data_IF_937256894573
#
_entry.id   IF_937256894573
#
_cell.length_a   1.000
_cell.length_b   1.000
_cell.length_c   1.000
_cell.angle_alpha   90.00
_cell.angle_beta   90.00
_cell.angle_gamma   90.00
#
_symmetry.space_group_name_H-M   'P 1'
#
loop_
_entity.id
_entity.type
_entity.pdbx_description
1 polymer ?
#
# COMPACT_ATOMS: atom_id res chain seq x y z
N UNK A 1 -4.03 4.51 45.16
CA UNK A 1 -3.70 4.54 44.08
C UNK A 1 -4.32 5.17 43.12
N UNK A 2 -3.96 6.20 42.26
CA UNK A 2 -4.89 6.86 41.76
C UNK A 2 -5.33 5.85 40.17
N UNK A 3 -6.15 5.80 40.02
CA UNK A 3 -6.67 5.06 39.11
C UNK A 3 -5.81 5.10 37.60
N UNK A 4 -4.59 4.41 37.36
CA UNK A 4 -3.87 5.14 36.28
C UNK A 4 -4.82 4.18 34.89
N UNK A 5 -5.60 3.76 35.09
CA UNK A 5 -5.96 3.12 33.81
C UNK A 5 -5.82 4.26 32.41
N UNK A 6 -6.22 5.34 32.72
CA UNK A 6 -6.24 6.35 31.55
C UNK A 6 -5.15 6.25 31.35
N UNK A 7 -3.72 6.41 31.73
CA UNK A 7 -2.49 5.94 30.91
C UNK A 7 -2.27 5.26 30.06
N UNK A 8 -2.79 4.08 30.29
CA UNK A 8 -2.53 2.86 28.97
C UNK A 8 -3.70 2.82 28.21
N UNK A 9 -4.78 3.34 28.33
CA UNK A 9 -6.01 3.16 27.24
C UNK A 9 -6.87 4.62 27.17
N UNK A 10 -6.92 4.51 26.07
CA UNK A 10 -7.95 6.20 25.52
C UNK A 10 -9.52 5.57 26.26
N UNK A 11 -9.67 6.94 26.81
CA UNK A 11 -11.19 6.49 27.56
C UNK A 11 -12.37 6.11 26.51
N UNK A 12 -13.58 5.05 26.67
CA UNK A 12 -14.55 4.63 25.82
C UNK A 12 -14.98 5.61 25.61
N UNK A 13 -15.24 6.78 25.75
CA UNK A 13 -16.43 7.73 25.48
C UNK A 13 -15.52 8.46 24.37
N UNK A 14 -14.56 8.91 24.48
CA UNK A 14 -13.62 9.74 23.54
C UNK A 14 -13.12 8.33 22.45
N UNK A 15 -13.03 7.45 22.58
CA UNK A 15 -12.17 6.43 21.84
C UNK A 15 -12.42 6.70 20.44
N UNK A 16 -14.33 6.52 20.11
CA UNK A 16 -15.25 6.76 19.04
C UNK A 16 -14.73 8.35 18.27
N UNK A 17 -14.60 8.99 19.14
CA UNK A 17 -14.37 10.90 18.39
C UNK A 17 -13.35 10.57 18.02
N UNK A 18 -12.17 10.15 18.45
CA UNK A 18 -10.80 10.23 18.05
C UNK A 18 -10.67 9.33 17.06
N UNK A 19 -11.15 8.53 16.61
CA UNK A 19 -11.27 7.55 15.40
C UNK A 19 -11.61 8.14 14.25
N UNK A 20 -12.99 9.14 14.72
CA UNK A 20 -13.31 9.83 13.79
C UNK A 20 -12.77 11.43 13.21
N UNK A 21 -12.09 11.69 14.43
CA UNK A 21 -11.14 12.93 14.02
C UNK A 21 -9.76 12.89 13.00
N UNK A 22 -9.32 11.49 13.54
CA UNK A 22 -8.14 11.20 12.72
C UNK A 22 -8.90 10.95 11.37
N UNK A 23 -9.47 9.68 11.02
CA UNK A 23 -10.32 9.62 9.88
C UNK A 23 -10.82 11.18 8.70
N UNK A 24 -11.24 11.91 9.58
CA UNK A 24 -11.55 13.42 8.96
C UNK A 24 -10.30 14.19 8.35
N UNK A 25 -9.33 13.80 9.61
CA UNK A 25 -8.28 14.84 9.37
C UNK A 25 -7.48 14.27 7.84
N UNK A 26 -7.59 12.76 8.05
CA UNK A 26 -6.62 12.01 6.95
C UNK A 26 -7.39 12.49 5.30
N UNK A 27 -8.86 12.58 5.42
CA UNK A 27 -9.18 13.08 4.07
C UNK A 27 -8.78 15.02 4.04
N UNK A 28 -8.71 15.34 4.64
CA UNK A 28 -8.21 16.90 4.55
C UNK A 28 -6.48 16.60 3.91
N UNK A 29 -5.79 16.23 4.75
CA UNK A 29 -4.50 15.99 4.54
C UNK A 29 -3.54 15.21 3.71
N UNK A 30 -4.10 13.83 3.57
CA UNK A 30 -3.38 12.83 2.92
C UNK A 30 -4.48 12.70 1.61
N UNK A 31 -3.74 12.77 -0.07
CA UNK A 31 -4.27 12.21 -1.28
C UNK A 31 -4.82 10.86 -1.12
N UNK A 32 -5.55 10.58 -2.07
CA UNK A 32 -6.44 9.39 -2.05
C UNK A 32 -5.02 8.59 -2.94
N UNK A 33 -4.70 7.21 -2.74
CA UNK A 33 -4.00 6.59 -3.43
C UNK A 33 -3.71 6.80 -5.10
N UNK A 34 -5.06 7.13 -5.11
CA UNK A 34 -5.29 7.44 -6.93
C UNK A 34 -4.73 8.56 -7.49
N UNK A 35 -5.39 9.68 -6.60
CA UNK A 35 -4.66 11.05 -6.79
C UNK A 35 -3.16 10.81 -6.53
N UNK A 36 -2.61 10.09 -5.45
CA UNK A 36 -1.10 9.93 -5.70
C UNK A 36 -0.33 9.37 -6.85
N UNK A 37 -1.25 8.21 -7.19
CA UNK A 37 -0.51 7.49 -8.38
C UNK A 37 -0.64 8.62 -9.80
N UNK A 38 -1.85 9.65 -9.66
CA UNK A 38 -1.89 10.34 -11.29
C UNK A 38 -0.75 11.54 -11.33
N UNK A 39 -0.61 11.93 -9.72
CA UNK A 39 0.53 13.33 -9.49
C UNK A 39 1.72 12.57 -10.12
N UNK A 40 2.15 11.23 -9.52
CA UNK A 40 3.37 10.83 -9.58
C UNK A 40 3.70 10.83 -11.21
N UNK A 41 2.47 9.79 -11.87
CA UNK A 41 2.89 9.75 -13.44
C UNK A 41 2.79 10.92 -14.19
N UNK A 42 2.19 12.15 -13.69
CA UNK A 42 2.40 13.42 -14.51
C UNK A 42 4.17 13.83 -14.22
N UNK A 43 4.56 14.08 -13.21
CA UNK A 43 5.51 14.25 -12.81
C UNK A 43 6.84 13.62 -13.30
N UNK A 44 6.94 12.47 -14.01
CA UNK A 44 7.37 11.68 -14.41
C UNK A 44 7.20 11.17 -15.95
N UNK A 45 6.36 11.81 -16.81
CA UNK A 45 6.34 11.55 -18.29
C UNK A 45 7.26 11.41 -19.02
N UNK A 46 8.36 12.05 -18.56
CA UNK A 46 10.01 11.63 -19.71
C UNK A 46 9.77 10.28 -19.50
N UNK A 47 10.03 9.72 -18.54
CA UNK A 47 10.56 8.62 -18.22
C UNK A 47 9.79 7.38 -18.04
N UNK A 48 8.30 7.83 -17.81
CA UNK A 48 7.29 6.86 -19.05
C UNK A 48 7.25 6.73 -20.74
N UNK A 49 7.83 7.85 -20.95
CA UNK A 49 7.84 7.79 -22.97
C UNK A 49 8.97 6.89 -22.98
N UNK A 50 9.81 6.96 -22.41
CA UNK A 50 11.38 6.26 -22.56
C UNK A 50 11.54 5.23 -22.12
N UNK A 51 10.66 4.31 -20.91
CA UNK A 51 10.17 2.97 -21.21
C UNK A 51 9.99 2.31 -22.46
N UNK A 52 9.93 3.09 -23.01
CA UNK A 52 8.87 2.11 -24.61
C UNK A 52 10.58 1.28 -25.18
N UNK A 53 11.96 2.57 -25.19
CA UNK A 53 12.55 2.25 -26.03
C UNK A 53 13.93 1.33 -24.52
N UNK A 54 14.01 2.11 -23.25
CA UNK A 54 14.62 1.72 -22.68
C UNK A 54 14.28 0.16 -21.83
N UNK A 55 13.50 -0.02 -21.97
CA UNK A 55 12.96 -0.73 -21.35
C UNK A 55 12.86 -1.42 -19.63
N UNK A 56 13.33 -0.46 -18.95
CA UNK A 56 14.30 -0.64 -17.58
C UNK A 56 13.03 -0.36 -16.65
N UNK A 57 11.84 -1.48 -16.81
CA UNK A 57 10.70 -1.62 -15.84
C UNK A 57 11.14 -1.49 -14.41
N UNK A 58 12.07 -2.14 -14.10
CA UNK A 58 12.39 -2.08 -12.86
C UNK A 58 12.89 -0.88 -11.81
N UNK A 59 13.55 -0.38 -12.56
CA UNK A 59 13.96 1.07 -12.37
C UNK A 59 12.32 1.74 -12.17
N UNK A 60 11.59 2.58 -13.26
CA UNK A 60 10.31 2.57 -13.35
C UNK A 60 9.35 2.72 -11.87
N UNK A 61 9.47 1.37 -12.08
CA UNK A 61 8.44 1.12 -10.56
C UNK A 61 9.21 1.34 -9.23
N UNK A 62 10.84 1.69 -9.01
CA UNK A 62 11.30 1.56 -7.75
C UNK A 62 11.25 3.58 -7.81
N UNK A 63 11.41 4.11 -8.79
CA UNK A 63 11.59 5.49 -8.75
C UNK A 63 10.21 5.97 -8.47
N UNK A 64 9.01 5.56 -9.10
CA UNK A 64 8.09 6.06 -9.13
C UNK A 64 7.22 5.82 -7.69
N UNK A 65 7.25 4.96 -6.91
CA UNK A 65 6.99 4.04 -5.49
C UNK A 65 7.68 5.15 -4.19
N UNK A 66 9.21 5.47 -4.89
CA UNK A 66 9.82 6.04 -4.03
C UNK A 66 9.73 7.14 -4.16
N UNK A 67 8.77 7.80 -4.87
CA UNK A 67 8.40 9.38 -5.06
C UNK A 67 7.29 9.17 -4.52
N UNK A 68 5.79 8.41 -4.56
CA UNK A 68 4.96 8.68 -3.92
C UNK A 68 4.62 8.52 -2.55
N UNK A 69 6.02 7.39 -2.11
CA UNK A 69 6.37 7.15 -0.63
C UNK A 69 6.46 8.85 0.19
N UNK A 70 7.59 9.01 -0.46
CA UNK A 70 8.41 10.60 -0.01
C UNK A 70 6.77 11.54 0.00
N UNK A 71 6.08 11.70 -1.00
CA UNK A 71 5.32 12.99 -0.90
C UNK A 71 4.16 12.27 -0.18
N UNK A 72 3.96 10.68 0.29
CA UNK A 72 3.36 10.89 1.60
C UNK A 72 3.44 10.75 2.40
N UNK A 73 4.78 10.50 3.28
CA UNK A 73 4.92 10.72 4.31
C UNK A 73 4.93 12.51 4.34
N UNK A 74 5.42 13.31 3.70
CA UNK A 74 5.09 14.78 4.27
C UNK A 74 3.60 15.34 4.68
N UNK A 75 2.57 14.62 3.70
CA UNK A 75 1.22 14.45 4.02
C UNK A 75 1.33 14.37 5.43
N UNK A 76 1.94 13.29 5.56
CA UNK A 76 1.26 11.81 7.13
C UNK A 76 1.73 12.74 7.92
N UNK A 77 3.13 13.14 7.90
CA UNK A 77 3.63 13.90 8.88
C UNK A 77 2.94 15.63 9.38
N UNK A 78 2.56 16.25 8.35
CA UNK A 78 1.67 17.40 8.40
C UNK A 78 0.54 16.85 8.81
N UNK A 79 -0.60 16.11 8.76
CA UNK A 79 -1.47 15.59 9.18
C UNK A 79 -1.79 15.32 11.03
N UNK A 80 -0.29 14.07 10.82
CA UNK A 80 -0.05 13.89 12.37
C UNK A 80 0.35 14.89 13.34
N UNK A 81 1.39 15.98 12.82
CA UNK A 81 1.11 17.66 13.46
C UNK A 81 -0.31 18.02 14.03
N UNK A 82 -1.03 18.15 12.82
CA UNK A 82 -2.46 18.48 13.18
C UNK A 82 -3.21 18.17 14.05
N UNK A 83 -3.43 16.81 13.96
CA UNK A 83 -4.12 15.87 15.08
C UNK A 83 -3.40 16.15 16.78
N UNK A 84 -2.14 16.11 16.77
CA UNK A 84 -1.23 16.23 17.65
C UNK A 84 -1.65 17.97 18.62
N UNK A 85 -1.75 19.00 17.57
CA UNK A 85 -2.00 20.49 18.16
C UNK A 85 -3.10 20.78 18.52
N UNK A 86 -3.96 19.91 17.65
CA UNK A 86 -5.72 19.90 18.45
C UNK A 86 -6.17 19.00 19.10
N UNK A 87 -5.51 17.91 19.89
CA UNK A 87 -6.26 17.29 20.77
C UNK A 87 -6.55 17.33 22.06
N UNK A 88 -6.43 18.66 22.76
CA UNK A 88 -6.78 19.30 23.65
C UNK A 88 -7.50 19.71 23.60
N UNK A 89 -8.06 20.65 22.56
CA UNK A 89 -8.85 21.29 22.17
C UNK A 89 -10.26 20.54 21.89
N UNK A 90 -10.11 19.04 21.69
CA UNK A 90 -10.83 18.37 20.78
C UNK A 90 -11.47 17.01 21.59
N UNK A 91 -10.55 16.84 22.63
CA UNK A 91 -10.53 15.50 24.35
C UNK A 91 -10.62 15.96 25.26
N UNK A 92 -11.15 15.92 26.52
CA UNK A 92 -11.59 16.09 27.92
C UNK A 92 -10.07 15.91 28.75
N UNK A 93 -9.62 14.47 28.36
CA UNK A 93 -8.51 14.21 28.90
C UNK A 93 -7.53 14.77 28.46
N UNK A 94 -6.77 14.64 27.47
CA UNK A 94 -5.55 16.00 27.20
C UNK A 94 -6.26 17.42 27.57
N UNK A 95 -7.61 18.07 27.38
CA UNK A 95 -7.54 19.37 27.50
C UNK A 95 -7.37 19.54 28.83
N UNK A 96 -7.71 18.94 29.97
CA UNK A 96 -7.68 19.17 31.37
C UNK A 96 -6.39 18.95 31.94
N UNK A 97 -5.52 18.32 31.31
CA UNK A 97 -3.80 18.53 31.47
C UNK A 97 -3.50 19.45 30.95
N UNK A 98 -3.97 19.86 29.90
CA UNK A 98 -3.57 21.43 29.01
C UNK A 98 -4.06 22.71 29.92
N UNK A 99 -4.99 22.39 30.71
CA UNK A 99 -5.65 23.21 31.52
C UNK A 99 -5.06 23.68 32.85
N UNK A 100 -4.32 22.45 33.56
CA UNK A 100 -3.05 22.31 34.42
C UNK A 100 -1.93 22.87 34.30
N UNK A 101 -0.94 23.12 32.83
CA UNK A 101 -0.30 23.69 31.72
C UNK A 101 -0.43 25.57 32.34
N UNK A 102 -1.36 26.05 31.90
CA UNK A 102 -1.91 27.05 31.58
C UNK A 102 -1.57 27.68 33.20
N UNK A 103 -2.01 27.01 34.01
CA UNK A 103 -1.67 27.39 35.25
C UNK A 103 -0.52 27.60 35.91
N UNK A 104 -0.11 26.36 35.57
CA UNK A 104 1.72 26.03 36.35
C UNK A 104 3.09 27.74 35.49
N UNK A 105 1.70 27.39 34.20
CA UNK A 105 3.17 28.88 33.55
C UNK A 105 2.96 30.36 34.34
N UNK A 106 1.33 30.36 35.34
CA UNK A 106 1.39 31.93 35.82
C UNK A 106 2.53 32.01 37.40
N UNK A 107 3.56 31.02 37.50
CA UNK A 107 4.72 30.79 38.49
C UNK A 107 6.06 31.38 38.20
N UNK A 108 6.91 31.33 39.07
CA UNK A 108 8.28 32.20 39.26
C UNK A 108 9.27 31.47 38.31
N UNK A 109 10.13 32.03 37.32
CA UNK A 109 10.64 31.43 36.26
C UNK A 109 12.07 30.62 36.37
N UNK A 110 12.31 30.29 37.75
CA UNK A 110 13.56 29.81 38.33
C UNK A 110 13.02 28.49 38.85
N UNK A 111 12.25 27.76 38.75
CA UNK A 111 10.98 26.82 39.59
C UNK A 111 10.94 25.55 37.79
N UNK A 112 11.25 26.54 37.05
CA UNK A 112 10.16 26.42 35.88
C UNK A 112 10.91 25.18 34.73
N UNK A 113 12.22 24.55 34.79
CA UNK A 113 12.84 23.96 34.14
C UNK A 113 12.52 22.59 34.97
N UNK A 114 12.55 21.93 36.21
CA UNK A 114 12.22 20.88 36.63
C UNK A 114 10.28 20.72 36.44
N UNK A 115 9.66 21.59 36.70
CA UNK A 115 8.44 21.49 36.44
C UNK A 115 8.17 21.29 35.36
N UNK A 116 8.66 21.80 34.37
CA UNK A 116 8.42 21.71 32.51
C UNK A 116 8.96 19.84 32.72
N UNK A 117 9.50 19.60 32.74
CA UNK A 117 10.55 17.87 32.91
C UNK A 117 9.46 17.09 33.20
N UNK A 118 8.88 17.39 34.62
CA UNK A 118 7.92 16.96 35.24
C UNK A 118 6.52 17.21 34.37
N UNK A 119 5.65 18.26 34.29
CA UNK A 119 4.76 18.38 33.45
C UNK A 119 5.04 17.75 31.80
N UNK A 120 5.51 17.45 31.07
CA UNK A 120 6.12 16.98 29.72
C UNK A 120 5.88 15.37 30.18
N UNK A 121 6.66 15.11 30.91
CA UNK A 121 6.27 13.62 31.55
C UNK A 121 4.64 13.14 31.34
N UNK A 122 4.17 14.06 32.66
CA UNK A 122 2.81 13.70 32.65
C UNK A 122 1.63 13.88 31.46
N UNK A 123 2.22 14.79 31.22
CA UNK A 123 0.54 14.83 29.95
C UNK A 123 1.49 14.40 28.64
N UNK A 124 2.66 14.04 28.61
CA UNK A 124 3.13 12.98 27.36
C UNK A 124 2.66 11.67 27.56
N UNK A 125 2.56 11.15 28.94
CA UNK A 125 2.34 9.75 29.46
C UNK A 125 0.60 9.67 29.28
N UNK A 126 0.01 11.00 29.55
CA UNK A 126 -1.72 10.79 29.78
C UNK A 126 -2.05 10.82 27.92
N UNK A 127 -1.75 11.39 26.93
CA UNK A 127 -2.06 11.54 25.17
C UNK A 127 -1.29 10.36 24.75
N UNK A 128 -0.03 9.59 25.64
CA UNK A 128 0.53 8.60 25.11
C UNK A 128 -0.61 6.95 24.26
N UNK A 129 -1.87 7.03 25.03
CA UNK A 129 -2.64 6.12 24.33
C UNK A 129 -3.65 6.53 22.79
N UNK A 130 -3.64 7.80 22.67
CA UNK A 130 -3.70 8.74 21.69
C UNK A 130 -2.95 8.73 20.33
N UNK A 131 -1.61 8.88 20.76
CA UNK A 131 -0.48 8.74 19.98
C UNK A 131 -0.38 7.43 19.65
N UNK A 132 -0.70 6.02 20.40
CA UNK A 132 -0.12 4.88 20.05
C UNK A 132 -1.23 4.71 19.22
N UNK A 133 -2.39 4.99 19.37
CA UNK A 133 -3.70 4.86 18.34
C UNK A 133 -3.35 5.31 17.05
N UNK A 134 -3.11 6.77 16.62
CA UNK A 134 -2.81 7.70 15.75
C UNK A 134 -1.89 6.72 14.93
N UNK A 135 -0.85 6.54 15.78
CA UNK A 135 0.09 5.26 15.59
C UNK A 135 -0.11 4.10 14.83
N UNK A 136 -1.10 3.96 15.44
CA UNK A 136 -1.53 2.25 14.95
C UNK A 136 -2.55 2.45 13.59
N UNK A 137 -3.30 3.80 13.35
CA UNK A 137 -4.05 4.34 12.02
C UNK A 137 -3.27 4.12 11.12
N UNK A 138 -2.40 4.76 11.07
CA UNK A 138 -1.21 5.52 10.20
C UNK A 138 -0.47 3.95 9.97
N UNK A 139 -0.30 3.23 10.68
CA UNK A 139 0.71 1.73 9.76
C UNK A 139 -0.64 0.83 9.11
N UNK A 140 -1.84 1.34 9.38
CA UNK A 140 -3.16 0.64 8.58
C UNK A 140 -3.16 1.18 7.34
N UNK A 141 -3.19 2.60 7.40
CA UNK A 141 -3.32 3.15 5.94
C UNK A 141 -2.06 3.13 5.21
N UNK A 142 -0.84 2.83 5.67
CA UNK A 142 0.21 2.68 4.86
C UNK A 142 0.08 1.69 4.32
N UNK A 143 -0.04 0.61 4.86
CA UNK A 143 -0.42 -0.61 4.14
C UNK A 143 -1.25 -0.99 3.29
N UNK A 144 -2.39 -0.51 3.46
CA UNK A 144 -3.33 -0.11 2.28
C UNK A 144 -3.25 0.60 1.27
N UNK A 145 -2.39 1.83 1.44
CA UNK A 145 -2.29 2.97 0.21
C UNK A 145 -0.95 2.27 -0.82
N UNK A 146 0.07 1.54 -0.05
CA UNK A 146 1.29 0.89 -0.73
C UNK A 146 0.91 -0.28 -2.03
N UNK A 147 -0.31 -0.80 -1.00
CA UNK A 147 -0.80 -1.74 -2.10
C UNK A 147 -1.20 -1.20 -3.41
N UNK A 148 -2.62 -0.11 -3.43
CA UNK A 148 -2.71 0.53 -4.03
C UNK A 148 -2.20 1.47 -5.13
N UNK A 149 -1.37 2.19 -4.42
CA UNK A 149 -0.24 2.94 -5.36
C UNK A 149 0.65 1.80 -6.44
N UNK A 150 0.97 0.30 -5.77
CA UNK A 150 1.54 -0.40 -6.43
C UNK A 150 0.99 -1.09 -7.45
N UNK A 151 -0.57 -1.10 -7.17
CA UNK A 151 -1.20 -1.52 -8.30
C UNK A 151 -1.41 -0.25 -9.53
N UNK A 152 -2.11 0.96 -9.19
CA UNK A 152 -2.12 2.04 -10.01
C UNK A 152 -0.59 2.06 -10.67
N UNK A 153 0.38 2.15 -10.34
CA UNK A 153 1.82 2.20 -11.62
C UNK A 153 1.83 0.99 -12.23
N UNK A 154 1.45 0.40 -11.70
CA UNK A 154 1.31 -0.99 -12.80
C UNK A 154 0.09 -0.93 -13.94
N UNK A 155 -0.85 -0.08 -13.50
CA UNK A 155 -1.97 0.15 -15.00
C UNK A 155 -1.25 1.31 -15.14
N UNK A 156 -0.82 2.16 -14.85
CA UNK A 156 -0.31 2.98 -15.40
C UNK A 156 0.93 3.04 -16.67
N UNK A 157 1.65 1.85 -16.20
CA UNK A 157 2.71 0.83 -17.32
C UNK A 157 2.17 0.40 -18.22
N UNK A 158 0.94 -0.36 -18.39
CA UNK A 158 -0.09 -0.68 -19.28
C UNK A 158 -0.63 0.44 -19.94
N UNK A 159 -1.20 1.29 -19.51
CA UNK A 159 -1.71 2.83 -20.40
C UNK A 159 -1.11 2.81 -20.92
N UNK A 160 0.18 3.48 -20.91
CA UNK A 160 1.53 4.32 -21.56
C UNK A 160 2.23 3.06 -22.39
N UNK A 161 2.48 1.89 -22.76
CA UNK A 161 2.77 0.77 -23.37
C UNK A 161 1.43 0.53 -24.56
N UNK A 162 0.22 0.82 -23.98
CA UNK A 162 -1.01 0.62 -25.05
C UNK A 162 -1.59 -1.18 -25.03
N UNK A 163 -1.32 -1.31 -23.28
CA UNK A 163 -2.08 -2.75 -23.27
C UNK A 163 -3.15 -2.94 -23.04
N UNK A 164 -4.30 -3.53 -23.17
CA UNK A 164 -5.56 -3.55 -23.17
C UNK A 164 -5.52 -3.94 -21.91
N UNK A 165 -6.36 -4.11 -20.66
CA UNK A 165 -6.80 -4.57 -19.26
C UNK A 165 -8.13 -4.25 -18.90
N UNK A 166 -8.94 -5.10 -17.89
CA UNK A 166 -9.59 -5.00 -17.34
C UNK A 166 -9.44 -4.97 -16.09
N UNK A 167 -9.28 -3.90 -15.00
CA UNK A 167 -9.36 -4.01 -13.63
C UNK A 167 -11.05 -3.94 -12.85
N UNK A 168 -10.73 -4.15 -11.54
CA UNK A 168 -11.50 -4.34 -11.02
C UNK A 168 -12.11 -2.75 -10.70
N UNK A 169 -11.11 -1.85 -10.70
CA UNK A 169 -11.50 -0.12 -10.80
C UNK A 169 -12.34 0.54 -12.26
N UNK A 170 -11.95 -0.46 -12.98
CA UNK A 170 -12.35 -0.61 -15.01
C UNK A 170 -13.93 -0.43 -15.03
N UNK A 171 -13.95 -2.34 -14.48
CA UNK A 171 -15.02 -3.18 -15.19
C UNK A 171 -16.40 -3.23 -13.56
N UNK A 172 -15.56 -2.68 -12.62
CA UNK A 172 -16.35 -2.86 -11.37
C UNK A 172 -16.92 -4.00 -10.46
N UNK A 173 -16.91 -3.88 -9.86
CA UNK A 173 -16.91 -5.43 -8.73
C UNK A 173 -17.51 -6.55 -9.29
N UNK A 174 -18.49 -6.02 -9.69
CA UNK A 174 -20.06 -7.00 -9.65
C UNK A 174 -19.53 -7.74 -10.74
N UNK A 175 -19.05 -7.21 -12.15
CA UNK A 175 -18.68 -8.03 -13.41
C UNK A 175 -17.75 -8.96 -12.89
N UNK A 176 -16.78 -9.13 -12.29
CA UNK A 176 -15.61 -9.88 -11.93
C UNK A 176 -16.31 -10.61 -11.17
N UNK A 177 -17.07 -10.87 -10.27
CA UNK A 177 -17.84 -11.59 -9.19
C UNK A 177 -18.96 -12.17 -9.98
N UNK A 178 -19.47 -11.76 -11.22
CA UNK A 178 -20.10 -13.08 -12.01
C UNK A 178 -19.72 -13.81 -12.87
N UNK A 179 -18.63 -13.51 -13.10
CA UNK A 179 -17.62 -14.46 -13.23
C UNK A 179 -16.54 -15.24 -12.61
N UNK A 180 -16.99 -15.58 -11.63
CA UNK A 180 -15.89 -16.10 -10.38
C UNK A 180 -14.66 -15.88 -9.72
N UNK A 181 -14.26 -14.53 -10.62
CA UNK A 181 -13.21 -14.13 -9.92
C UNK A 181 -13.05 -13.40 -8.70
N UNK A 182 -12.31 -14.08 -8.01
CA UNK A 182 -12.34 -13.20 -6.10
C UNK A 182 -11.67 -11.92 -6.38
N UNK A 183 -11.87 -11.66 -5.29
CA UNK A 183 -10.85 -10.23 -4.89
C UNK A 183 -9.31 -9.80 -5.24
N UNK A 184 -8.96 -10.93 -5.29
CA UNK A 184 -7.44 -11.16 -5.45
C UNK A 184 -6.87 -10.94 -6.93
N UNK A 185 -7.79 -10.94 -7.91
CA UNK A 185 -7.32 -10.39 -9.42
C UNK A 185 -7.54 -9.11 -9.78
N UNK A 186 -6.44 -8.68 -9.84
CA UNK A 186 -6.14 -7.18 -9.98
C UNK A 186 -5.92 -6.67 -11.48
N UNK A 187 -5.76 -7.10 -12.39
CA UNK A 187 -5.54 -7.27 -13.70
C UNK A 187 -5.79 -8.55 -14.47
N UNK A 188 -6.62 -8.36 -15.70
CA UNK A 188 -6.66 -9.19 -16.71
C UNK A 188 -6.53 -8.62 -18.22
N UNK A 189 -5.78 -9.47 -18.96
CA UNK A 189 -4.93 -8.76 -20.38
C UNK A 189 -5.38 -9.78 -21.29
N UNK A 190 -6.27 -9.03 -22.13
CA UNK A 190 -6.22 -8.25 -22.99
C UNK A 190 -7.77 -7.76 -22.11
N UNK A 191 -8.17 -8.16 -21.13
CA UNK A 191 -9.91 -8.11 -20.79
C UNK A 191 -10.61 -9.21 -19.91
N UNK A 192 -11.71 -8.68 -19.95
CA UNK A 192 -12.51 -9.50 -19.37
C UNK A 192 -13.46 -10.52 -20.03
N UNK A 193 -13.59 -10.04 -21.70
CA UNK A 193 -13.95 -10.83 -22.69
C UNK A 193 -13.60 -11.78 -23.18
N UNK A 194 -11.90 -11.56 -23.25
CA UNK A 194 -10.93 -12.43 -23.82
C UNK A 194 -10.93 -13.59 -23.00
N UNK A 195 -11.27 -13.24 -21.45
CA UNK A 195 -11.25 -14.57 -20.31
C UNK A 195 -11.94 -15.11 -19.91
N UNK A 196 -13.27 -14.96 -21.02
CA UNK A 196 -14.35 -15.95 -21.11
C UNK A 196 -14.52 -16.98 -22.81
N UNK A 197 -14.12 -16.59 -23.32
CA UNK A 197 -13.87 -17.12 -24.50
C UNK A 197 -12.24 -18.20 -24.13
N UNK A 198 -11.28 -17.62 -23.43
CA UNK A 198 -10.16 -18.29 -23.59
C UNK A 198 -9.59 -18.09 -22.41
N UNK A 199 -9.85 -18.82 -21.21
CA UNK A 199 -8.88 -18.54 -19.98
C UNK A 199 -7.80 -19.04 -19.58
N UNK A 200 -7.04 -19.82 -20.89
CA UNK A 200 -5.70 -20.65 -20.93
C UNK A 200 -5.05 -19.24 -21.68
N UNK A 201 -5.38 -18.47 -22.41
CA UNK A 201 -4.84 -17.33 -23.76
C UNK A 201 -4.61 -15.66 -22.86
N UNK A 202 -5.47 -15.64 -21.46
CA UNK A 202 -4.82 -14.26 -20.82
C UNK A 202 -4.25 -14.86 -20.11
N UNK A 203 -3.71 -12.79 -19.39
CA UNK A 203 -2.78 -13.35 -18.29
C UNK A 203 -4.15 -12.34 -17.43
N UNK A 204 -3.65 -13.19 -16.10
CA UNK A 204 -4.32 -12.92 -14.88
C UNK A 204 -3.26 -12.31 -14.08
N UNK A 205 -3.56 -10.54 -13.29
CA UNK A 205 -2.14 -10.20 -12.29
C UNK A 205 -2.81 -10.50 -10.90
N UNK A 206 -2.32 -10.63 -10.21
CA UNK A 206 -2.32 -10.48 -8.84
C UNK A 206 -1.33 -9.92 -8.48
N UNK A 207 -1.38 -8.03 -7.24
CA UNK A 207 -0.24 -7.33 -7.22
C UNK A 207 0.06 -7.42 -5.63
N UNK A 208 1.00 -7.78 -4.91
CA UNK A 208 1.01 -7.63 -3.75
C UNK A 208 2.80 -7.08 -3.26
N UNK A 209 2.97 -5.80 -2.80
CA UNK A 209 3.84 -5.52 -2.35
C UNK A 209 4.84 -5.99 -1.53
N UNK A 210 5.17 -7.03 -0.42
CA UNK A 210 5.26 -8.07 -0.02
C UNK A 210 4.64 -9.43 0.35
N UNK A 211 5.28 -10.71 0.28
CA UNK A 211 4.33 -11.77 0.35
C UNK A 211 4.27 -12.29 1.45
N UNK A 212 5.18 -12.38 2.32
CA UNK A 212 4.97 -12.89 3.75
C UNK A 212 4.42 -14.13 3.61
N UNK A 213 3.24 -14.98 4.19
CA UNK A 213 2.94 -16.10 4.03
C UNK A 213 1.72 -15.45 3.17
N UNK A 214 1.30 -14.31 2.78
CA UNK A 214 0.07 -14.36 2.17
C UNK A 214 0.08 -14.31 0.72
N UNK A 215 1.13 -14.86 0.11
CA UNK A 215 1.15 -15.42 -1.28
C UNK A 215 0.22 -16.51 -1.19
N UNK A 216 -0.02 -17.22 -0.04
CA UNK A 216 -1.16 -18.42 0.04
C UNK A 216 -2.21 -18.04 -0.47
N UNK A 217 -2.79 -16.99 -0.31
CA UNK A 217 -4.22 -16.73 -0.51
C UNK A 217 -4.52 -16.78 -1.90
N UNK A 218 -3.00 -16.45 -2.95
CA UNK A 218 -3.06 -16.72 -4.15
C UNK A 218 -3.67 -18.03 -4.62
N UNK A 219 -2.57 -18.97 -4.05
CA UNK A 219 -2.78 -20.85 -4.19
C UNK A 219 -4.55 -21.10 -4.28
N UNK A 220 -4.98 -20.73 -2.85
CA UNK A 220 -6.56 -21.06 -2.63
C UNK A 220 -7.59 -20.26 -3.71
N UNK A 221 -7.45 -18.99 -4.21
CA UNK A 221 -7.73 -18.61 -5.56
C UNK A 221 -7.53 -19.57 -6.44
N UNK A 222 -6.39 -19.74 -7.10
CA UNK A 222 -6.60 -20.77 -8.09
C UNK A 222 -7.17 -22.03 -7.96
N UNK A 223 -6.84 -22.68 -6.69
CA UNK A 223 -7.54 -23.94 -6.68
C UNK A 223 -9.39 -23.44 -6.77
N UNK A 224 -9.89 -22.24 -6.01
CA UNK A 224 -11.15 -22.20 -5.79
C UNK A 224 -12.14 -21.53 -7.29
N UNK A 225 -11.43 -21.23 -7.95
CA UNK A 225 -11.49 -20.90 -9.19
C UNK A 225 -11.13 -21.55 -10.84
N UNK A 226 -10.14 -22.47 -10.18
CA UNK A 226 -9.92 -23.50 -11.42
C UNK A 226 -8.78 -22.36 -12.74
N UNK A 227 -7.94 -21.13 -12.09
CA UNK A 227 -7.27 -20.50 -12.94
C UNK A 227 -6.19 -21.48 -13.40
N UNK A 228 -6.00 -21.35 -14.94
CA UNK A 228 -5.03 -22.32 -15.33
C UNK A 228 -3.53 -21.55 -14.63
N UNK A 229 -3.25 -20.21 -14.87
CA UNK A 229 -1.94 -19.53 -14.25
C UNK A 229 -2.19 -18.27 -13.37
N UNK A 230 -1.52 -18.09 -12.81
CA UNK A 230 -1.43 -16.69 -12.09
C UNK A 230 -0.50 -15.98 -12.37
N UNK A 231 0.08 -14.86 -12.57
CA UNK A 231 0.99 -13.65 -12.65
C UNK A 231 0.66 -13.06 -11.39
N UNK A 232 1.90 -13.31 -10.39
CA UNK A 232 1.73 -13.02 -9.35
C UNK A 232 3.21 -11.56 -9.35
N UNK A 233 2.74 -10.67 -9.27
CA UNK A 233 3.77 -9.19 -9.20
C UNK A 233 4.04 -9.05 -8.06
N UNK A 234 5.07 -8.70 -7.74
CA UNK A 234 5.75 -8.26 -6.19
C UNK A 234 7.04 -7.54 -6.23
N UNK A 235 6.87 -6.59 -5.36
CA UNK A 235 8.35 -5.42 -5.30
C UNK A 235 8.95 -5.68 -4.02
N UNK A 236 8.85 -7.28 -3.51
CA UNK A 236 9.39 -7.99 -2.30
C UNK A 236 10.84 -8.61 -2.62
N UNK A 237 11.34 -8.19 -1.97
CA UNK A 237 13.57 -8.41 -2.44
C UNK A 237 13.68 -9.47 -1.65
N UNK A 238 12.63 -10.30 -0.76
CA UNK A 238 13.14 -11.57 0.21
C UNK A 238 12.43 -12.31 -0.25
N UNK A 239 12.83 -13.00 -1.36
CA UNK A 239 12.49 -14.22 -1.91
C UNK A 239 12.98 -15.83 -1.46
N UNK A 240 12.49 -16.89 -0.64
CA UNK A 240 13.43 -17.34 -0.84
C UNK A 240 13.08 -18.92 -2.29
N UNK A 241 14.04 -19.72 -2.15
CA UNK A 241 14.04 -20.64 -3.54
C UNK A 241 12.85 -21.39 -3.27
N UNK A 242 12.51 -22.09 -1.96
CA UNK A 242 11.57 -22.87 -1.58
C UNK A 242 10.51 -21.93 -1.37
N UNK A 243 10.17 -21.29 -1.40
CA UNK A 243 8.65 -20.43 -1.49
C UNK A 243 8.03 -20.22 -3.09
N UNK A 244 9.01 -20.43 -4.32
CA UNK A 244 8.94 -20.23 -5.66
C UNK A 244 8.52 -21.38 -5.75
N UNK A 245 9.24 -22.60 -5.59
CA UNK A 245 8.96 -23.95 -5.92
C UNK A 245 7.95 -24.08 -5.64
N UNK A 246 7.29 -23.60 -4.09
CA UNK A 246 6.02 -23.96 -3.65
C UNK A 246 5.04 -22.68 -5.25
N UNK A 247 5.26 -22.00 -4.89
CA UNK A 247 4.35 -21.39 -6.56
C UNK A 247 4.43 -22.20 -7.75
N UNK A 248 5.26 -22.58 -8.35
CA UNK A 248 5.21 -23.29 -9.77
C UNK A 248 4.31 -24.28 -9.24
N UNK A 249 4.19 -25.34 -8.40
CA UNK A 249 3.38 -26.26 -8.15
C UNK A 249 2.27 -26.20 -8.09
N UNK A 250 2.12 -24.87 -7.98
CA UNK A 250 0.59 -24.38 -7.96
C UNK A 250 0.20 -23.10 -8.90
N UNK A 251 1.00 -23.44 -10.39
CA UNK A 251 0.73 -22.29 -11.41
C UNK A 251 0.93 -20.65 -11.36
N UNK A 252 1.81 -20.41 -10.25
CA UNK A 252 2.12 -19.03 -10.17
C UNK A 252 3.00 -18.62 -10.61
N UNK A 253 3.36 -17.73 -11.56
CA UNK A 253 4.34 -17.14 -12.13
C UNK A 253 4.89 -16.08 -11.38
N UNK A 254 5.33 -15.78 -10.96
CA UNK A 254 6.20 -14.95 -9.87
C UNK A 254 6.98 -13.90 -10.76
N UNK A 255 6.36 -12.28 -10.97
CA UNK A 255 7.16 -11.14 -11.79
C UNK A 255 7.81 -9.96 -10.16
N UNK A 256 9.07 -10.30 -10.13
CA UNK A 256 9.95 -9.37 -9.81
C UNK A 256 10.80 -8.49 -9.94
N UNK A 257 11.23 -7.72 -9.47
CA UNK A 257 12.69 -7.00 -9.99
C UNK A 257 13.56 -7.64 -10.93
N UNK A 258 14.43 -6.94 -12.01
CA UNK A 258 15.48 -7.61 -12.49
C UNK A 258 16.81 -8.08 -11.33
N UNK A 259 16.67 -7.25 -10.46
CA UNK A 259 17.40 -7.83 -9.66
C UNK A 259 17.79 -8.92 -8.78
N UNK A 260 16.43 -9.08 -8.11
CA UNK A 260 15.91 -10.04 -7.74
C UNK A 260 15.55 -11.26 -8.16
N UNK A 261 15.41 -11.48 -10.04
CA UNK A 261 15.24 -12.77 -10.89
C UNK A 261 16.45 -13.31 -10.71
N UNK A 262 17.43 -12.46 -10.96
CA UNK A 262 19.11 -12.68 -11.54
C UNK A 262 19.69 -12.94 -10.60
N UNK A 263 19.33 -12.62 -8.85
CA UNK A 263 19.96 -13.08 -7.54
C UNK A 263 19.83 -14.82 -7.29
N UNK A 264 21.33 -15.59 -7.41
CA UNK A 264 21.67 -16.44 -7.36
C UNK A 264 20.87 -17.70 -7.78
N UNK A 265 19.83 -18.60 -7.20
CA UNK A 265 19.34 -19.10 -7.60
C UNK A 265 17.84 -19.13 -8.45
N UNK A 266 17.70 -18.35 -8.44
CA UNK A 266 16.02 -18.02 -8.74
C UNK A 266 16.47 -17.57 -10.50
N UNK A 267 17.65 -17.17 -10.64
CA UNK A 267 18.00 -17.00 -12.11
C UNK A 267 17.34 -18.26 -12.90
N UNK A 268 17.40 -19.51 -12.01
CA UNK A 268 17.37 -20.74 -13.07
C UNK A 268 16.14 -20.93 -13.01
N UNK A 269 15.43 -20.47 -12.35
CA UNK A 269 13.90 -20.63 -11.93
C UNK A 269 12.87 -20.32 -13.05
N UNK A 270 12.31 -20.82 -13.72
CA UNK A 270 11.40 -20.68 -15.23
C UNK A 270 10.26 -19.97 -14.88
N UNK A 271 9.74 -20.00 -13.24
CA UNK A 271 8.38 -19.00 -12.98
C UNK A 271 9.14 -18.09 -12.67
N UNK A 272 9.99 -17.48 -12.25
CA UNK A 272 10.04 -16.26 -11.75
C UNK A 272 10.92 -15.52 -13.11
N UNK A 273 9.99 -14.79 -13.30
CA UNK A 273 10.25 -13.37 -14.20
C UNK A 273 10.33 -12.01 -13.84
N UNK A 274 11.51 -11.42 -14.68
CA UNK A 274 11.66 -10.01 -14.23
C UNK A 274 10.66 -9.24 -14.48
N UNK A 275 10.26 -8.15 -14.09
CA UNK A 275 9.42 -6.86 -14.75
C UNK A 275 9.84 -6.62 -16.05
N UNK A 276 10.82 -6.59 -16.61
CA UNK A 276 10.96 -6.34 -17.99
C UNK A 276 10.49 -7.64 -18.85
N UNK A 277 10.88 -8.98 -18.76
CA UNK A 277 10.74 -9.81 -19.46
C UNK A 277 8.96 -9.75 -19.33
N UNK A 278 8.02 -9.68 -18.14
CA UNK A 278 7.02 -9.50 -17.86
C UNK A 278 5.59 -8.89 -19.17
N UNK A 279 6.61 -7.10 -18.97
CA UNK A 279 6.30 -5.82 -19.43
C UNK A 279 6.36 -6.27 -21.21
N UNK A 280 7.42 -6.82 -21.83
CA UNK A 280 7.93 -6.64 -22.94
C UNK A 280 8.15 -8.18 -23.67
N UNK A 281 7.85 -9.17 -22.98
CA UNK A 281 7.87 -10.53 -23.90
C UNK A 281 6.59 -11.39 -23.54
N UNK A 282 5.81 -11.37 -21.83
CA UNK A 282 4.86 -12.29 -21.63
C UNK A 282 3.43 -11.59 -21.67
N UNK A 283 3.48 -10.66 -21.91
CA UNK A 283 2.26 -9.71 -22.18
C UNK A 283 2.50 -9.49 -23.40
N UNK A 284 2.87 -8.73 -24.77
CA UNK A 284 2.87 -9.03 -26.01
C UNK A 284 2.85 -10.62 -26.42
N UNK A 285 3.51 -11.43 -25.98
CA UNK A 285 3.39 -12.81 -26.94
C UNK A 285 1.60 -12.82 -26.55
N UNK A 286 0.91 -12.93 -25.32
CA UNK A 286 -0.89 -12.90 -24.70
C UNK A 286 -1.11 -12.18 -25.69
N UNK A 287 -1.00 -11.10 -25.85
CA UNK A 287 -1.97 -10.04 -26.64
C UNK A 287 -1.95 -10.30 -28.12
N UNK A 288 -0.57 -10.48 -28.77
CA UNK A 288 -0.61 -11.41 -30.58
C UNK A 288 -1.04 -12.58 -30.58
N UNK A 289 -1.46 -13.32 -29.44
CA UNK A 289 -2.89 -14.40 -29.80
C UNK A 289 -4.05 -13.57 -30.30
N UNK A 290 -4.59 -12.46 -29.69
CA UNK A 290 -5.95 -12.28 -29.97
C UNK A 290 -5.83 -11.18 -31.15
N UNK A 291 -4.62 -10.65 -31.40
CA UNK A 291 -4.44 -9.86 -32.96
C UNK A 291 -4.84 -10.46 -34.06
N UNK A 292 -4.96 -11.81 -33.91
CA UNK A 292 -5.07 -12.63 -34.84
C UNK A 292 -6.53 -13.25 -35.72
#
# INVERSE_FOLDING_TARGET
MENLQYLAEIPECEQKGFDKFIQNTRKLYIPSPKDTVKEVLNNHQEMMIALKTEKNVSKVISDLRTEAYNSFLLHEAQMNAHILKNISNQFAVPGRKFDDLCEAFNHNPLDTKEKLSDFFGEYSGQIYPYIYRLSLSNTQSRRSRAGKVFEGIVYGLYDVLGYPYSSQATVGSKNFKSKKLGKIVDSLLPGLDAFDQRRDKVIIGTMKTTLRERWQEVIEEINRTMLPKIYLLTVDEDISVNKVEQMANHNVILVVYNSVKNNGELAKKRNVVSFEDYFFEEVPETLAYWNR
#
